data_IF_033195495201
#
_entry.id   IF_033195495201
#
_cell.length_a   1.000
_cell.length_b   1.000
_cell.length_c   1.000
_cell.angle_alpha   90.00
_cell.angle_beta   90.00
_cell.angle_gamma   90.00
#
_symmetry.space_group_name_H-M   'P 1'
#
loop_
_entity.id
_entity.type
_entity.pdbx_description
1 polymer ?
#
# COMPACT_ATOMS: atom_id res chain seq x y z
N UNK A 1 -10.05 0.63 -7.31
CA UNK A 1 -8.44 0.00 -7.22
C UNK A 1 -7.88 0.44 -8.56
N UNK A 2 -7.93 0.41 -9.77
CA UNK A 2 -6.74 1.08 -10.68
C UNK A 2 -6.12 2.25 -10.04
N UNK A 3 -6.89 3.29 -10.00
CA UNK A 3 -6.46 4.26 -9.35
C UNK A 3 -5.22 4.04 -8.18
N UNK A 4 -5.37 3.10 -7.66
CA UNK A 4 -4.73 3.28 -6.50
C UNK A 4 -3.46 2.61 -7.02
N UNK A 5 -3.42 1.70 -8.26
CA UNK A 5 -2.37 0.83 -8.86
C UNK A 5 -1.41 1.26 -9.22
N UNK A 6 -2.07 2.64 -10.53
CA UNK A 6 -1.23 3.82 -10.99
C UNK A 6 -0.39 4.57 -10.63
N UNK A 7 -0.92 4.83 -9.09
CA UNK A 7 -0.26 5.87 -7.95
C UNK A 7 1.00 4.68 -7.38
N UNK A 8 0.67 3.69 -7.08
CA UNK A 8 1.63 2.65 -6.66
C UNK A 8 2.53 2.88 -7.37
N UNK A 9 2.30 2.54 -8.77
CA UNK A 9 3.66 2.28 -10.25
C UNK A 9 4.13 3.60 -9.77
N UNK A 10 3.55 4.88 -9.82
CA UNK A 10 3.91 6.09 -10.26
C UNK A 10 5.08 6.48 -9.34
N UNK A 11 4.55 6.25 -7.99
CA UNK A 11 5.45 6.20 -6.62
C UNK A 11 6.74 5.42 -7.11
N UNK A 12 6.62 3.88 -7.25
CA UNK A 12 7.47 3.28 -7.33
C UNK A 12 8.90 3.64 -8.51
N UNK A 13 8.35 4.18 -9.56
CA UNK A 13 9.08 4.62 -11.12
C UNK A 13 9.60 5.95 -10.52
N UNK A 14 8.87 6.81 -9.60
CA UNK A 14 9.63 8.51 -9.42
C UNK A 14 10.02 8.76 -8.73
N UNK A 15 10.04 8.20 -7.40
CA UNK A 15 10.38 8.03 -5.89
C UNK A 15 11.28 6.83 -5.72
N UNK A 16 12.52 6.64 -5.89
CA UNK A 16 13.22 5.62 -6.02
C UNK A 16 14.25 5.27 -4.65
N UNK A 17 13.99 6.68 -3.88
CA UNK A 17 14.25 6.83 -2.34
C UNK A 17 13.27 6.44 -1.38
N UNK A 18 11.71 6.20 -2.04
CA UNK A 18 10.69 5.52 -0.79
C UNK A 18 10.99 4.25 -0.75
N UNK A 19 11.49 4.11 0.72
CA UNK A 19 11.27 2.69 1.07
C UNK A 19 10.59 1.81 1.03
N UNK A 20 10.11 1.11 0.08
CA UNK A 20 9.57 -0.44 -0.83
C UNK A 20 8.41 -0.67 0.42
N UNK A 21 8.64 -0.99 1.84
CA UNK A 21 8.16 -1.95 2.64
C UNK A 21 6.90 -0.92 2.88
N UNK A 22 7.11 0.48 3.15
CA UNK A 22 6.25 1.71 3.88
C UNK A 22 5.50 2.27 3.17
N UNK A 23 5.92 2.10 1.35
CA UNK A 23 5.00 2.15 0.32
C UNK A 23 3.45 1.53 0.22
N UNK A 24 4.15 0.03 0.43
CA UNK A 24 3.46 -1.28 0.23
C UNK A 24 2.53 -1.27 1.59
N UNK A 25 3.01 -1.23 2.63
CA UNK A 25 1.96 -0.95 3.66
C UNK A 25 1.07 0.31 3.53
N UNK A 26 1.47 0.93 3.28
CA UNK A 26 0.78 2.42 3.09
C UNK A 26 -0.52 2.35 1.79
N UNK A 27 0.15 1.52 0.68
CA UNK A 27 -0.80 1.27 -0.10
C UNK A 27 -1.94 0.37 0.53
N UNK A 28 -1.65 -0.63 1.20
CA UNK A 28 -2.30 -2.04 1.59
C UNK A 28 -3.32 -1.27 2.70
N UNK A 29 -3.04 -0.33 3.58
CA UNK A 29 -3.99 -0.07 4.42
C UNK A 29 -4.93 1.00 4.09
N UNK A 30 -4.49 1.88 2.99
CA UNK A 30 -5.44 2.55 1.82
C UNK A 30 -6.49 1.99 1.55
N UNK A 31 -6.08 0.46 0.58
CA UNK A 31 -6.86 -0.57 -0.08
C UNK A 31 -7.98 -1.19 0.88
N UNK A 32 -7.76 -1.26 2.10
CA UNK A 32 -8.21 -1.72 2.87
C UNK A 32 -9.35 -1.03 3.55
N UNK A 33 -9.02 -0.24 4.07
CA UNK A 33 -9.91 1.13 3.94
C UNK A 33 -10.97 2.13 3.30
N UNK A 34 -10.34 1.93 1.98
CA UNK A 34 -11.69 2.56 0.99
C UNK A 34 -12.36 0.75 0.67
N UNK A 35 -12.38 -0.27 1.06
CA UNK A 35 -12.72 -1.32 1.14
C UNK A 35 -13.80 -1.69 2.48
N UNK A 36 -13.72 -0.65 3.42
CA UNK A 36 -14.41 -0.33 4.45
C UNK A 36 -14.14 -1.67 5.01
N UNK A 37 -12.86 -2.52 5.13
CA UNK A 37 -12.01 -3.35 5.73
C UNK A 37 -11.59 -3.09 6.68
N UNK A 38 -11.72 -3.90 8.06
CA UNK A 38 -10.94 -3.27 9.20
C UNK A 38 -9.80 -4.07 9.19
N UNK A 39 -8.54 -3.43 8.90
CA UNK A 39 -6.91 -4.02 8.98
C UNK A 39 -6.59 -3.78 10.01
N UNK A 40 -6.43 -5.25 10.86
CA UNK A 40 -5.42 -4.98 12.22
C UNK A 40 -4.02 -4.90 12.10
N UNK A 41 -3.29 -3.99 12.79
CA UNK A 41 -1.57 -4.25 12.40
C UNK A 41 -1.06 -5.80 12.03
N UNK A 42 -1.30 -6.47 12.76
CA UNK A 42 -1.13 -8.38 12.37
C UNK A 42 -1.56 -8.51 10.83
N UNK A 43 -2.62 -8.20 10.83
CA UNK A 43 -2.84 -8.64 8.90
C UNK A 43 -1.97 -7.99 8.21
N UNK A 44 -1.98 -6.29 8.63
CA UNK A 44 -1.09 -5.66 7.86
C UNK A 44 0.13 -6.35 7.57
N UNK A 45 0.83 -6.89 9.09
CA UNK A 45 2.07 -6.90 8.89
C UNK A 45 2.10 -8.70 7.79
N UNK A 46 1.20 -9.53 7.52
CA UNK A 46 0.93 -10.56 6.99
C UNK A 46 0.96 -10.35 5.61
N UNK A 47 0.26 -9.07 5.46
CA UNK A 47 -0.19 -8.96 3.31
C UNK A 47 0.93 -8.52 3.47
N UNK A 48 2.59 -8.67 4.11
CA UNK A 48 3.29 -7.14 3.32
C UNK A 48 4.40 -8.14 2.78
N UNK A 49 4.86 -8.00 1.45
CA UNK A 49 5.75 -8.79 1.21
C UNK A 49 7.21 -8.38 1.41
#
# INVERSE_FOLDING_TARGET
>A
MREANILQHSLHQYCPELHLKRLNSLMLASKALIECKTLTLTELGRNLP
#
